data_IF_157432324056
#
_entry.id   IF_157432324056
#
_cell.length_a   1.000
_cell.length_b   1.000
_cell.length_c   1.000
_cell.angle_alpha   90.00
_cell.angle_beta   90.00
_cell.angle_gamma   90.00
#
_symmetry.space_group_name_H-M   'P 1'
#
loop_
_entity.id
_entity.type
_entity.pdbx_description
1 polymer ?
#
# COMPACT_ATOMS: atom_id res chain seq x y z
N UNK A 1 -15.51 14.60 -2.19
CA UNK A 1 -15.59 13.73 -0.58
C UNK A 1 -16.06 14.80 0.47
N UNK A 2 -17.23 14.03 1.63
CA UNK A 2 -17.41 15.08 2.42
C UNK A 2 -16.16 14.64 3.82
N UNK A 3 -15.98 15.93 3.78
CA UNK A 3 -15.09 16.00 5.35
C UNK A 3 -15.59 16.39 6.11
N UNK A 4 -15.21 15.88 7.63
CA UNK A 4 -15.62 16.07 8.59
C UNK A 4 -16.34 17.24 9.12
N UNK A 5 -15.53 18.68 8.60
CA UNK A 5 -15.72 20.34 8.47
C UNK A 5 -17.19 20.19 7.90
N UNK A 6 -17.10 19.62 6.80
CA UNK A 6 -19.16 19.88 6.32
C UNK A 6 -19.97 19.24 7.25
N UNK A 7 -20.01 17.90 7.42
CA UNK A 7 -20.89 17.50 8.44
C UNK A 7 -20.89 18.49 9.61
N UNK A 8 -19.86 18.75 10.61
CA UNK A 8 -20.25 19.78 11.22
C UNK A 8 -20.95 21.36 11.18
N UNK A 9 -20.95 21.55 9.78
CA UNK A 9 -21.98 22.78 9.71
C UNK A 9 -22.63 22.06 9.34
N UNK A 10 -23.51 21.18 9.10
CA UNK A 10 -24.74 21.03 8.24
C UNK A 10 -25.45 20.65 9.68
N UNK A 11 -24.60 19.66 10.65
CA UNK A 11 -25.42 19.66 12.05
C UNK A 11 -26.31 21.00 12.66
N UNK A 12 -24.36 21.70 12.73
CA UNK A 12 -24.91 23.34 13.28
C UNK A 12 -25.50 24.52 12.99
N UNK A 13 -25.60 23.91 11.24
CA UNK A 13 -27.04 25.21 10.76
C UNK A 13 -28.03 24.61 11.19
N UNK A 14 -28.50 22.85 11.21
CA UNK A 14 -29.84 22.43 11.43
C UNK A 14 -30.17 22.30 12.97
N UNK A 15 -29.35 22.06 14.04
CA UNK A 15 -29.22 21.89 15.13
C UNK A 15 -29.23 22.49 16.15
N UNK A 16 -28.23 23.38 15.74
CA UNK A 16 -28.56 24.74 16.40
C UNK A 16 -29.30 26.17 16.41
N UNK A 17 -28.62 26.25 14.77
CA UNK A 17 -29.50 27.17 13.77
C UNK A 17 -30.75 27.35 13.75
N UNK A 18 -31.51 25.77 13.87
CA UNK A 18 -32.59 25.74 13.19
C UNK A 18 -33.09 26.13 12.08
N UNK A 19 -32.02 26.16 10.69
CA UNK A 19 -32.09 26.38 9.25
C UNK A 19 -32.96 25.15 9.16
N UNK A 20 -33.70 24.91 7.94
CA UNK A 20 -34.45 24.58 7.17
C UNK A 20 -33.06 23.74 5.91
N UNK A 21 -33.75 22.87 5.40
CA UNK A 21 -32.67 21.62 4.80
C UNK A 21 -32.34 22.33 3.55
N UNK A 22 -33.68 23.20 2.75
CA UNK A 22 -33.27 24.14 1.88
C UNK A 22 -32.32 24.90 1.63
N UNK A 23 -32.20 25.98 3.10
CA UNK A 23 -31.42 27.17 3.67
C UNK A 23 -29.69 26.54 3.22
N UNK A 24 -29.67 25.34 4.21
CA UNK A 24 -28.39 24.73 4.11
C UNK A 24 -27.97 24.19 2.84
N UNK A 25 -28.88 23.68 2.06
CA UNK A 25 -28.46 23.75 0.85
C UNK A 25 -27.93 24.55 -0.35
N UNK A 26 -28.67 25.73 0.14
CA UNK A 26 -28.64 26.88 -0.86
C UNK A 26 -26.83 27.49 -0.16
N UNK A 27 -26.51 27.53 1.00
CA UNK A 27 -25.74 28.43 1.68
C UNK A 27 -24.97 27.29 1.98
N UNK A 28 -24.33 26.03 1.88
CA UNK A 28 -23.17 25.14 1.42
C UNK A 28 -23.26 24.49 0.54
N UNK A 29 -24.30 24.61 -0.40
CA UNK A 29 -24.01 24.66 -1.93
C UNK A 29 -24.21 22.60 -1.93
N UNK A 30 -25.01 21.98 -0.83
CA UNK A 30 -24.75 20.40 -0.88
C UNK A 30 -26.00 20.15 -0.99
N UNK A 31 -25.83 19.25 -1.77
CA UNK A 31 -27.32 18.29 -2.03
C UNK A 31 -28.39 18.13 -1.29
N UNK A 32 -29.64 18.42 -1.79
CA UNK A 32 -30.76 17.74 -0.49
C UNK A 32 -30.30 16.22 -0.12
N UNK A 33 -30.11 15.25 -0.71
CA UNK A 33 -29.82 14.10 0.07
C UNK A 33 -28.56 13.34 0.59
N UNK A 34 -27.33 14.44 0.22
CA UNK A 34 -26.62 14.41 1.06
C UNK A 34 -26.94 15.38 2.84
N UNK A 35 -27.49 16.40 2.61
CA UNK A 35 -27.91 16.67 4.08
C UNK A 35 -29.00 16.40 4.50
N UNK A 36 -29.96 15.36 4.04
CA UNK A 36 -30.75 14.69 4.69
C UNK A 36 -29.26 12.94 5.19
N UNK A 37 -28.72 12.74 4.41
CA UNK A 37 -28.01 11.64 4.72
C UNK A 37 -27.22 11.92 6.17
N UNK A 38 -26.77 13.45 6.30
CA UNK A 38 -25.87 13.73 7.37
C UNK A 38 -26.94 14.14 8.48
N UNK A 39 -28.03 14.69 8.34
CA UNK A 39 -28.93 14.74 9.64
C UNK A 39 -29.66 13.49 10.22
N UNK A 40 -29.55 11.89 9.27
CA UNK A 40 -30.57 11.42 9.78
C UNK A 40 -29.28 10.68 10.09
N UNK A 41 -28.14 10.41 10.25
CA UNK A 41 -26.71 9.27 10.59
C UNK A 41 -26.43 10.80 11.65
N UNK A 42 -25.92 9.19 12.74
CA UNK A 42 -25.10 10.11 13.56
C UNK A 42 -23.52 9.98 13.23
N UNK A 43 -22.89 9.17 12.09
CA UNK A 43 -22.11 9.46 11.48
C UNK A 43 -21.14 10.77 11.55
N UNK A 44 -19.86 10.72 11.83
CA UNK A 44 -19.20 11.63 11.68
C UNK A 44 -17.97 12.13 10.74
N UNK A 45 -18.01 10.95 9.98
CA UNK A 45 -17.67 10.52 8.80
C UNK A 45 -18.31 9.56 7.41
N UNK A 46 -18.24 10.07 6.72
CA UNK A 46 -18.98 8.95 5.46
C UNK A 46 -17.90 8.41 4.47
N UNK A 47 -16.88 7.11 4.81
CA UNK A 47 -16.12 6.41 4.56
C UNK A 47 -17.04 5.77 3.20
N UNK A 48 -16.58 6.10 1.69
CA UNK A 48 -17.17 4.64 1.08
C UNK A 48 -16.44 3.85 0.68
N UNK A 49 -16.85 3.29 1.59
CA UNK A 49 -16.61 1.35 1.26
C UNK A 49 -16.92 0.70 0.28
N UNK A 50 -16.01 0.01 -0.57
CA UNK A 50 -16.88 -1.22 -1.61
C UNK A 50 -16.18 -2.25 -1.14
N UNK A 51 -17.68 -3.02 -0.91
CA UNK A 51 -16.93 -4.53 -0.21
C UNK A 51 -16.10 -5.46 -1.24
N UNK A 52 -16.45 -4.97 -2.61
CA UNK A 52 -15.62 -5.96 -3.54
C UNK A 52 -15.67 -5.01 -4.44
N UNK A 53 -13.99 -4.80 -4.99
CA UNK A 53 -13.77 -4.03 -6.21
C UNK A 53 -14.04 -4.99 -7.35
N UNK A 54 -14.23 -5.06 -8.31
CA UNK A 54 -14.47 -5.89 -9.67
C UNK A 54 -13.23 -6.11 -10.06
N UNK A 55 -12.62 -7.30 -10.43
CA UNK A 55 -11.36 -7.42 -11.52
C UNK A 55 -12.04 -8.33 -12.22
N UNK A 56 -12.50 -8.03 -13.38
CA UNK A 56 -12.82 -8.61 -14.82
C UNK A 56 -12.16 -9.47 -15.55
N UNK A 57 -10.55 -8.63 -15.39
CA UNK A 57 -9.34 -9.18 -16.58
C UNK A 57 -8.77 -10.45 -15.39
N UNK A 58 -8.47 -10.18 -14.33
CA UNK A 58 -7.25 -11.19 -13.30
C UNK A 58 -8.62 -12.35 -12.70
N UNK A 59 -9.88 -12.25 -12.66
CA UNK A 59 -10.74 -12.95 -11.71
C UNK A 59 -10.53 -14.70 -12.29
N UNK A 60 -10.55 -14.58 -13.81
CA UNK A 60 -10.49 -15.70 -14.60
C UNK A 60 -9.37 -16.35 -14.52
N UNK A 61 -8.11 -15.86 -14.36
CA UNK A 61 -6.53 -15.41 -14.18
C UNK A 61 -6.22 -16.01 -12.13
N UNK A 62 -7.01 -15.84 -12.00
CA UNK A 62 -6.59 -16.03 -9.92
C UNK A 62 -5.79 -16.88 -9.62
N UNK A 63 -6.01 -18.15 -9.86
CA UNK A 63 -5.63 -19.33 -9.79
C UNK A 63 -3.99 -19.03 -10.46
N UNK A 64 -4.27 -19.03 -11.79
CA UNK A 64 -2.87 -19.00 -12.60
C UNK A 64 -1.60 -18.42 -11.82
N UNK A 65 -2.18 -16.94 -11.65
CA UNK A 65 -1.68 -15.77 -11.12
C UNK A 65 -0.91 -16.50 -9.48
N UNK A 66 -2.10 -17.13 -8.33
CA UNK A 66 -1.34 -17.57 -7.24
C UNK A 66 0.02 -18.57 -7.31
N UNK A 67 -0.40 -19.19 -8.80
CA UNK A 67 0.34 -20.58 -8.57
C UNK A 67 2.04 -19.93 -9.00
N UNK A 68 2.24 -18.66 -9.83
CA UNK A 68 3.19 -18.08 -10.51
C UNK A 68 3.68 -17.18 -9.14
N UNK A 69 2.99 -16.62 -8.49
CA UNK A 69 3.61 -16.17 -7.62
C UNK A 69 3.89 -16.83 -6.06
N UNK A 70 3.21 -17.68 -5.53
CA UNK A 70 3.43 -18.71 -4.35
C UNK A 70 5.10 -19.61 -4.85
N UNK A 71 5.16 -19.90 -6.66
CA UNK A 71 6.75 -21.15 -6.62
C UNK A 71 7.56 -19.72 -7.26
N UNK A 72 7.32 -18.74 -7.44
CA UNK A 72 8.32 -17.79 -7.52
C UNK A 72 8.68 -16.94 -5.79
N UNK A 73 7.97 -16.77 -4.84
CA UNK A 73 8.21 -16.70 -3.62
C UNK A 73 9.08 -18.10 -2.82
N UNK A 74 9.15 -19.15 -3.41
CA UNK A 74 9.55 -20.40 -2.70
C UNK A 74 10.63 -20.85 -3.23
N UNK A 75 11.27 -19.78 -4.50
CA UNK A 75 12.46 -19.53 -4.76
C UNK A 75 13.77 -19.01 -4.16
N UNK A 76 14.86 -19.01 -3.85
CA UNK A 76 16.05 -17.95 -3.48
C UNK A 76 15.76 -17.21 -3.95
N UNK A 77 16.30 -16.16 -3.18
CA UNK A 77 16.12 -14.50 -3.77
C UNK A 77 16.79 -13.87 -4.80
N UNK A 78 18.06 -14.74 -5.12
CA UNK A 78 18.66 -14.44 -6.43
C UNK A 78 17.53 -15.34 -7.76
N UNK A 79 16.99 -16.05 -7.52
CA UNK A 79 16.13 -16.61 -8.82
C UNK A 79 14.79 -16.45 -8.69
N UNK A 80 14.60 -15.42 -7.67
CA UNK A 80 12.88 -14.56 -7.76
C UNK A 80 13.08 -13.82 -8.86
N UNK A 81 11.94 -14.23 -10.17
CA UNK A 81 11.55 -13.34 -10.92
C UNK A 81 11.18 -11.75 -10.33
N UNK A 82 10.96 -11.03 -11.01
CA UNK A 82 10.47 -9.64 -10.83
C UNK A 82 8.84 -9.93 -11.58
N UNK A 83 8.42 -9.13 -10.89
CA UNK A 83 7.07 -9.00 -11.45
C UNK A 83 6.76 -8.73 -12.82
N UNK A 84 7.21 -7.77 -13.40
CA UNK A 84 6.81 -7.67 -14.89
C UNK A 84 7.04 -8.96 -15.82
N UNK A 85 8.45 -9.95 -15.25
CA UNK A 85 8.28 -11.49 -15.65
C UNK A 85 7.36 -12.09 -15.75
N UNK A 86 6.75 -12.21 -14.22
CA UNK A 86 5.44 -12.60 -13.92
C UNK A 86 4.63 -12.35 -15.02
N UNK A 87 4.34 -11.39 -15.16
CA UNK A 87 3.09 -10.63 -16.19
C UNK A 87 3.69 -11.21 -17.44
N UNK A 88 4.80 -11.55 -17.95
CA UNK A 88 5.15 -11.88 -19.52
C UNK A 88 4.76 -13.18 -19.68
N UNK A 89 5.10 -14.18 -18.42
CA UNK A 89 4.53 -15.47 -18.17
C UNK A 89 3.09 -15.61 -18.88
N UNK A 90 2.57 -14.84 -17.63
CA UNK A 90 1.23 -14.58 -17.51
C UNK A 90 0.36 -14.50 -19.12
N UNK A 91 1.07 -13.53 -19.81
CA UNK A 91 0.91 -12.99 -20.77
C UNK A 91 0.88 -13.83 -22.21
N UNK A 92 1.97 -15.22 -22.13
CA UNK A 92 2.55 -16.31 -22.88
C UNK A 92 1.47 -17.23 -22.81
N UNK A 93 0.65 -17.34 -21.42
CA UNK A 93 -0.40 -18.37 -21.19
C UNK A 93 -2.34 -17.63 -22.04
N UNK A 94 -2.33 -16.61 -21.98
CA UNK A 94 -3.15 -15.89 -23.01
C UNK A 94 -3.67 -14.89 -22.13
N UNK A 95 -3.40 -14.03 -21.28
CA UNK A 95 -3.59 -13.36 -20.45
C UNK A 95 -3.73 -11.98 -21.27
N UNK A 96 -4.81 -11.59 -21.26
CA UNK A 96 -4.64 -10.26 -21.85
C UNK A 96 -5.27 -8.31 -21.35
N UNK A 97 -5.13 -8.67 -20.01
CA UNK A 97 -5.23 -7.77 -18.66
C UNK A 97 -3.96 -7.05 -18.97
N UNK A 98 -3.72 -6.02 -18.12
CA UNK A 98 -2.43 -4.90 -18.23
C UNK A 98 -1.31 -5.43 -17.30
N UNK A 99 -0.49 -5.61 -17.20
CA UNK A 99 0.22 -5.17 -15.74
C UNK A 99 0.40 -4.30 -14.85
N UNK A 100 -0.48 -3.34 -14.72
CA UNK A 100 -0.73 -2.84 -13.79
C UNK A 100 -2.07 -3.18 -12.68
N UNK A 101 -3.20 -4.11 -13.45
CA UNK A 101 -4.02 -5.33 -12.92
C UNK A 101 -2.82 -6.30 -12.01
N UNK A 102 -2.25 -7.21 -12.59
CA UNK A 102 -1.24 -8.03 -12.09
C UNK A 102 -0.80 -7.07 -10.87
N UNK A 103 0.09 -6.31 -11.03
CA UNK A 103 0.96 -5.57 -9.77
C UNK A 103 -0.54 -5.39 -8.60
N UNK A 104 -1.34 -4.99 -8.65
CA UNK A 104 -2.20 -4.20 -7.66
C UNK A 104 -2.86 -5.77 -7.06
N UNK A 105 -3.06 -6.76 -8.29
CA UNK A 105 -2.95 -8.25 -7.09
C UNK A 105 -1.85 -8.50 -6.61
N UNK A 106 -1.06 -8.88 -7.30
CA UNK A 106 0.18 -9.40 -6.61
C UNK A 106 0.56 -8.43 -5.24
N UNK A 107 0.47 -7.51 -4.81
CA UNK A 107 0.63 -6.38 -3.88
C UNK A 107 -0.45 -7.00 -2.76
N UNK A 108 -1.61 -7.14 -2.88
CA UNK A 108 -2.41 -7.93 -2.22
C UNK A 108 -2.31 -9.15 -1.66
N UNK A 109 -1.81 -10.39 -2.58
CA UNK A 109 -1.38 -11.43 -2.13
C UNK A 109 -0.04 -11.48 -1.41
N UNK A 110 0.90 -10.37 -1.47
CA UNK A 110 2.18 -10.04 -1.03
C UNK A 110 1.93 -10.10 0.14
N UNK A 111 1.12 -8.79 0.86
CA UNK A 111 0.56 -8.52 2.07
C UNK A 111 -0.36 -9.62 2.71
N UNK A 112 -1.16 -10.41 2.12
CA UNK A 112 -1.77 -11.49 3.04
C UNK A 112 -0.25 -12.56 3.10
N UNK A 113 0.52 -12.84 2.28
CA UNK A 113 1.74 -13.87 2.74
C UNK A 113 2.85 -13.09 3.97
N UNK A 114 3.14 -11.89 3.85
CA UNK A 114 3.94 -11.31 4.45
C UNK A 114 3.19 -10.74 5.89
N UNK A 115 2.36 -11.17 5.91
CA UNK A 115 1.25 -11.02 7.72
C UNK A 115 2.10 -11.76 8.55
N UNK A 116 2.95 -12.86 8.36
CA UNK A 116 3.41 -13.95 9.02
C UNK A 116 4.48 -13.39 9.26
N UNK A 117 5.68 -12.89 8.67
CA UNK A 117 7.10 -12.57 9.48
C UNK A 117 7.13 -11.18 8.89
N UNK A 118 7.21 -10.29 9.73
CA UNK A 118 7.94 -9.02 9.91
C UNK A 118 9.31 -9.41 10.13
N UNK A 119 9.85 -8.73 9.30
CA UNK A 119 11.64 -8.32 9.53
C UNK A 119 11.53 -7.90 10.45
N UNK A 120 11.71 -8.42 12.23
CA UNK A 120 12.30 -7.93 13.25
C UNK A 120 13.48 -7.70 13.08
N UNK A 121 14.40 -6.05 13.13
CA UNK A 121 15.52 -5.99 13.24
C UNK A 121 15.72 -5.74 14.64
N UNK A 122 16.79 -6.84 15.37
CA UNK A 122 17.10 -6.45 16.77
C UNK A 122 18.87 -5.59 16.58
N UNK A 123 18.21 -4.36 17.22
CA UNK A 123 19.35 -3.62 17.31
C UNK A 123 20.58 -4.33 18.11
N UNK A 124 21.61 -4.78 17.97
CA UNK A 124 22.90 -5.07 18.84
C UNK A 124 23.52 -3.27 19.91
N UNK A 125 23.14 -4.00 20.91
CA UNK A 125 23.65 -3.00 22.08
C UNK A 125 24.68 -3.44 22.58
N UNK A 126 25.81 -2.68 22.67
CA UNK A 126 27.28 -2.83 23.51
C UNK A 126 27.43 -1.73 24.44
N UNK A 127 28.06 -1.95 24.83
CA UNK A 127 28.95 -1.30 26.20
C UNK A 127 29.78 -0.59 25.11
N UNK A 128 30.65 0.24 25.68
CA UNK A 128 31.56 1.05 25.02
C UNK A 128 33.12 -0.39 25.69
N UNK A 129 33.79 -1.01 24.39
CA UNK A 129 34.84 -1.74 24.50
C UNK A 129 34.20 -3.69 24.31
N UNK A 130 32.75 -3.94 24.40
CA UNK A 130 32.19 -5.04 24.67
C UNK A 130 32.40 -5.72 23.35
N UNK A 131 32.34 -4.72 22.11
CA UNK A 131 32.13 -5.13 20.76
C UNK A 131 32.93 -4.56 19.92
N UNK A 132 33.99 -5.20 19.17
CA UNK A 132 35.13 -4.58 18.18
C UNK A 132 34.66 -5.01 16.79
N UNK A 133 34.29 -4.23 16.02
CA UNK A 133 34.45 -4.34 14.47
C UNK A 133 35.86 -3.78 13.76
N UNK A 134 36.67 -4.78 13.29
CA UNK A 134 37.86 -4.47 12.59
C UNK A 134 37.50 -4.48 11.05
N UNK A 135 37.60 -3.35 10.13
CA UNK A 135 37.47 -3.33 8.90
C UNK A 135 39.40 -3.63 8.63
N UNK A 136 39.18 -4.14 6.78
CA UNK A 136 40.61 -3.77 6.88
C UNK A 136 40.72 -3.63 5.28
N UNK A 137 41.38 -2.19 5.37
CA UNK A 137 41.55 -1.88 3.87
C UNK A 137 43.30 -1.99 3.67
N UNK A 138 43.37 -2.38 2.00
CA UNK A 138 44.67 -2.57 1.43
C UNK A 138 45.21 -1.07 0.92
N UNK A 139 46.16 -0.28 1.54
CA UNK A 139 46.36 0.70 0.95
C UNK A 139 47.87 0.55 0.67
N UNK A 140 48.39 0.80 -0.65
CA UNK A 140 49.93 1.12 -1.18
C UNK A 140 50.29 2.35 -1.20
N UNK A 141 51.64 2.06 -0.63
CA UNK A 141 52.11 3.55 -0.09
C UNK A 141 53.64 3.15 -0.41
N UNK A 142 54.33 4.48 -0.69
CA UNK A 142 55.72 4.70 -1.61
C UNK A 142 56.47 4.88 0.02
N UNK A 143 57.43 4.37 0.06
CA UNK A 143 58.46 4.59 1.03
C UNK A 143 59.78 4.70 0.37
N UNK A 144 60.21 5.64 0.72
CA UNK A 144 61.80 5.76 -0.14
C UNK A 144 62.05 5.94 -1.95
N UNK A 145 60.80 6.03 -2.21
CA UNK A 145 60.31 5.87 -4.14
C UNK A 145 60.08 4.46 -4.11
N UNK A 146 60.06 3.39 -3.46
CA UNK A 146 59.65 2.11 -3.97
C UNK A 146 58.19 1.81 -3.29
N UNK A 147 57.42 1.26 -4.12
CA UNK A 147 56.06 1.06 -3.52
C UNK A 147 56.29 -0.62 -2.94
N UNK A 148 56.27 -0.96 -1.66
CA UNK A 148 56.38 -2.78 -1.15
C UNK A 148 54.74 -3.17 -1.92
N UNK A 149 55.32 -4.99 -1.32
CA UNK A 149 53.27 -5.46 -1.88
C UNK A 149 52.60 -5.45 -0.44
#
# INVERSE_FOLDING_TARGET
>A
MLVVETIAKIRRLSLVQGKSIKEICRELRISRKVVRKVLRSDATEFRYEREHQPMPKIGPWQDRLDGLLSGNHGKAARERLTLIRVYEELRGLGYEGSYDAVRRYAKGWAKEQGSGTVEAYVPLLFAPGEAYQFDWSHEIVLINGVTGP
#
